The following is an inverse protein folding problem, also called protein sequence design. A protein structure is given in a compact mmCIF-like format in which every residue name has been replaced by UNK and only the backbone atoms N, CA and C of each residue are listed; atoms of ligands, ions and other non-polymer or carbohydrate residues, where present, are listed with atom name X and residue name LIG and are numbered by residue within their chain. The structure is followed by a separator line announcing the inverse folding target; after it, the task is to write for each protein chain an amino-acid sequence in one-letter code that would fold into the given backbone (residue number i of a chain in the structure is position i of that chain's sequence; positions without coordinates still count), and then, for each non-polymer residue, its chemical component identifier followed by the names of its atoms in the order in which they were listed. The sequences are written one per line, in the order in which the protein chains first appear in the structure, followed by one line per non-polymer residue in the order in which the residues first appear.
data_IF_441153038430
#
_entry.id   IF_441153038430
#
_cell.length_a   1.000
_cell.length_b   1.000
_cell.length_c   1.000
_cell.angle_alpha   90.00
_cell.angle_beta   90.00
_cell.angle_gamma   90.00
#
_symmetry.space_group_name_H-M   'P 1'
#
loop_
_entity.id
_entity.type
_entity.pdbx_description
1 polymer ?
#
# COMPACT_ATOMS: atom_id res chain seq x y z
N UNK A 1 40.13 -8.09 -11.74
CA UNK A 1 39.67 -9.61 -11.56
C UNK A 1 38.37 -8.96 -11.60
N UNK A 2 37.31 -8.80 -12.31
CA UNK A 2 35.80 -8.55 -12.34
C UNK A 2 35.23 -9.06 -11.40
N UNK A 3 34.90 -7.96 -9.98
CA UNK A 3 33.81 -8.58 -9.27
C UNK A 3 32.77 -9.26 -9.99
N UNK A 4 32.47 -10.99 -9.61
CA UNK A 4 31.15 -11.73 -10.05
C UNK A 4 30.47 -10.25 -9.29
N UNK A 5 29.25 -9.66 -10.04
CA UNK A 5 28.12 -9.32 -9.89
C UNK A 5 27.27 -10.39 -8.89
N UNK A 6 27.25 -10.11 -7.78
CA UNK A 6 26.38 -11.36 -6.51
C UNK A 6 25.20 -10.91 -7.07
N UNK A 7 24.24 -11.68 -7.56
CA UNK A 7 23.25 -11.73 -8.18
C UNK A 7 22.54 -11.19 -6.90
N UNK A 8 21.76 -9.93 -7.10
CA UNK A 8 20.61 -9.93 -5.66
C UNK A 8 19.71 -10.91 -5.29
N UNK A 9 19.68 -11.04 -4.04
CA UNK A 9 18.39 -12.29 -3.85
C UNK A 9 17.31 -11.15 -3.51
N UNK A 10 15.88 -11.64 -3.72
CA UNK A 10 14.87 -11.10 -3.56
C UNK A 10 14.36 -12.09 -2.20
N UNK A 11 13.81 -12.07 -0.91
CA UNK A 11 13.09 -12.39 -0.11
C UNK A 11 11.58 -12.30 0.04
N UNK A 12 10.54 -12.42 -0.19
CA UNK A 12 9.24 -12.61 -0.66
C UNK A 12 8.96 -12.53 0.95
N UNK A 13 8.15 -11.92 1.72
CA UNK A 13 7.52 -12.56 2.91
C UNK A 13 5.90 -12.64 2.92
N UNK A 14 5.36 -13.69 3.03
CA UNK A 14 3.87 -13.64 2.45
C UNK A 14 3.79 -13.82 0.91
N UNK A 15 2.82 -14.40 0.74
CA UNK A 15 2.50 -15.24 -0.85
C UNK A 15 1.19 -15.30 -0.87
N UNK A 16 0.31 -14.26 0.57
CA UNK A 16 -1.07 -14.04 0.47
C UNK A 16 -1.60 -13.02 -1.51
N UNK A 17 -3.01 -12.60 -1.31
CA UNK A 17 -3.58 -12.27 -2.85
C UNK A 17 -2.36 -10.91 -3.45
N UNK A 18 -1.70 -9.98 -2.68
CA UNK A 18 -1.44 -9.03 -3.55
C UNK A 18 0.35 -9.56 -3.37
N UNK A 19 1.08 -10.51 -2.10
CA UNK A 19 2.12 -11.21 -2.29
C UNK A 19 2.71 -11.75 -3.42
N UNK A 20 0.93 -13.09 -3.78
CA UNK A 20 1.38 -13.35 -5.42
C UNK A 20 1.47 -12.53 -6.74
N UNK A 21 0.89 -12.09 -6.53
CA UNK A 21 1.36 -11.30 -7.69
C UNK A 21 2.61 -10.11 -7.86
N UNK A 22 2.82 -9.47 -6.72
CA UNK A 22 3.92 -9.32 -6.90
C UNK A 22 5.31 -10.19 -7.06
N UNK A 23 4.71 -11.40 -6.44
CA UNK A 23 6.37 -12.18 -7.02
C UNK A 23 5.99 -12.91 -8.19
N UNK A 24 4.77 -12.60 -8.72
CA UNK A 24 4.37 -12.90 -10.19
C UNK A 24 5.44 -12.22 -10.88
N UNK A 25 5.08 -11.04 -10.90
CA UNK A 25 5.78 -9.84 -11.51
C UNK A 25 7.58 -9.31 -10.82
N UNK A 26 7.79 -10.03 -10.04
CA UNK A 26 9.32 -10.05 -10.09
C UNK A 26 9.96 -11.20 -10.77
N UNK A 27 9.21 -12.76 -10.84
CA UNK A 27 9.71 -13.64 -11.41
C UNK A 27 10.31 -13.35 -12.91
N UNK A 28 9.77 -12.40 -13.79
CA UNK A 28 9.76 -11.85 -14.99
C UNK A 28 11.18 -11.60 -14.87
N UNK A 29 12.18 -10.75 -14.29
CA UNK A 29 13.52 -10.13 -14.62
C UNK A 29 14.23 -11.66 -14.11
N UNK A 30 13.99 -12.65 -13.52
CA UNK A 30 15.25 -13.61 -14.01
C UNK A 30 15.97 -13.44 -12.60
N UNK A 31 15.20 -13.06 -11.86
CA UNK A 31 15.97 -12.75 -10.68
C UNK A 31 15.56 -13.78 -9.67
N UNK A 32 16.31 -14.69 -8.55
CA UNK A 32 16.38 -15.44 -7.85
C UNK A 32 15.17 -15.37 -6.57
N UNK A 33 13.64 -15.96 -6.00
CA UNK A 33 13.34 -15.04 -5.55
C UNK A 33 12.72 -16.18 -4.18
N UNK A 34 13.21 -15.94 -3.24
CA UNK A 34 12.79 -16.79 -1.78
C UNK A 34 11.61 -16.26 -1.42
N UNK A 35 10.30 -17.29 -1.58
CA UNK A 35 9.00 -16.85 -1.33
C UNK A 35 9.13 -17.69 0.25
N UNK A 36 8.48 -16.99 1.60
CA UNK A 36 8.71 -17.98 2.72
C UNK A 36 7.10 -17.36 2.55
N UNK A 37 6.02 -18.58 3.58
CA UNK A 37 5.14 -18.78 3.95
C UNK A 37 4.75 -19.92 4.91
N UNK A 38 3.82 -19.93 5.66
CA UNK A 38 3.46 -20.65 6.26
C UNK A 38 2.54 -21.77 5.49
N UNK A 39 2.04 -21.69 4.95
CA UNK A 39 1.10 -22.12 3.53
C UNK A 39 2.18 -22.57 2.69
N UNK A 40 1.76 -23.97 1.80
CA UNK A 40 2.45 -24.03 0.29
C UNK A 40 1.67 -23.10 -0.53
N UNK A 41 2.18 -22.57 -2.12
CA UNK A 41 1.48 -21.71 -2.63
C UNK A 41 1.66 -22.65 -3.89
N UNK A 42 1.24 -23.78 -4.92
CA UNK A 42 1.31 -24.25 -5.72
C UNK A 42 1.44 -23.65 -6.55
N UNK A 43 0.93 -22.44 -7.34
CA UNK A 43 1.11 -21.61 -8.28
C UNK A 43 2.74 -21.06 -8.34
N UNK A 44 2.92 -20.62 -7.41
CA UNK A 44 4.71 -20.22 -7.09
C UNK A 44 5.58 -20.77 -7.39
N UNK A 45 5.38 -22.04 -7.04
CA UNK A 45 6.44 -23.52 -7.12
C UNK A 45 6.48 -23.62 -8.77
N UNK A 46 5.94 -23.46 -9.01
CA UNK A 46 6.28 -23.99 -10.79
C UNK A 46 6.63 -22.91 -11.71
N UNK A 47 6.99 -21.94 -11.08
CA UNK A 47 8.01 -20.64 -11.57
C UNK A 47 9.42 -21.36 -11.31
N UNK A 48 10.55 -20.96 -12.17
CA UNK A 48 11.54 -21.39 -12.55
C UNK A 48 12.75 -20.33 -11.14
N UNK A 49 12.48 -19.51 -11.47
CA UNK A 49 13.17 -18.48 -10.77
C UNK A 49 12.71 -18.27 -9.16
N UNK A 50 11.50 -19.37 -8.50
CA UNK A 50 11.00 -19.16 -7.35
C UNK A 50 11.75 -20.18 -6.60
N UNK A 51 11.85 -19.70 -5.43
CA UNK A 51 12.06 -20.70 -4.48
C UNK A 51 11.18 -20.51 -3.35
N UNK A 52 10.28 -21.83 -2.66
CA UNK A 52 9.36 -21.33 -1.66
C UNK A 52 10.13 -22.53 -0.78
N UNK A 53 9.39 -21.09 0.78
CA UNK A 53 10.03 -22.21 2.33
C UNK A 53 8.76 -21.96 3.01
N UNK A 54 8.40 -23.16 3.05
CA UNK A 54 7.22 -23.46 4.35
C UNK A 54 7.50 -22.98 5.42
N UNK A 55 7.56 -21.89 6.09
CA UNK A 55 7.80 -22.09 7.22
C UNK A 55 7.79 -20.83 8.02
N UNK A 56 7.85 -20.37 9.35
CA UNK A 56 7.60 -18.63 10.00
C UNK A 56 8.11 -18.02 9.69
N UNK A 57 7.97 -16.50 8.85
CA UNK A 57 8.52 -15.40 8.15
C UNK A 57 9.50 -15.31 9.07
N UNK A 58 9.27 -14.87 10.36
CA UNK A 58 10.51 -14.16 11.71
C UNK A 58 11.19 -14.91 12.02
N UNK A 59 11.25 -16.83 12.15
CA UNK A 59 12.12 -17.60 12.07
C UNK A 59 13.35 -17.84 11.19
N UNK A 60 12.43 -17.11 9.99
CA UNK A 60 13.46 -17.13 8.50
C UNK A 60 14.32 -15.70 8.56
N UNK A 61 13.49 -14.62 9.00
CA UNK A 61 14.22 -13.04 9.04
C UNK A 61 15.61 -13.47 10.10
N UNK A 62 15.14 -14.33 11.15
CA UNK A 62 16.34 -14.41 12.43
C UNK A 62 17.60 -14.90 11.17
N UNK A 63 17.36 -15.81 10.68
CA UNK A 63 18.51 -16.56 9.72
C UNK A 63 19.05 -16.17 8.89
N UNK A 64 19.05 -14.57 8.38
CA UNK A 64 19.37 -14.20 6.99
C UNK A 64 20.93 -13.87 7.03
N UNK A 65 21.56 -14.60 6.33
CA UNK A 65 23.14 -13.94 6.61
C UNK A 65 24.10 -13.28 5.69
N UNK A 66 23.35 -13.18 4.26
CA UNK A 66 24.25 -12.48 2.96
C UNK A 66 23.77 -10.92 2.94
N UNK A 67 24.84 -10.15 2.40
CA UNK A 67 24.86 -8.81 2.45
C UNK A 67 23.91 -8.82 1.36
N UNK A 68 24.19 -9.09 0.00
CA UNK A 68 22.82 -8.56 -0.92
C UNK A 68 21.72 -9.40 -1.51
N UNK A 69 20.68 -8.66 -0.40
CA UNK A 69 19.29 -9.14 -0.27
C UNK A 69 18.69 -8.06 -0.01
N UNK A 70 17.37 -7.77 -1.00
CA UNK A 70 16.34 -7.22 -0.68
C UNK A 70 14.96 -8.17 -0.07
N UNK A 71 14.36 -7.81 1.10
CA UNK A 71 13.34 -8.24 1.51
C UNK A 71 12.44 -7.65 1.00
N UNK A 72 11.07 -8.06 0.42
CA UNK A 72 9.55 -7.66 0.34
C UNK A 72 8.96 -7.75 1.33
N UNK A 73 8.51 -7.32 2.54
CA UNK A 73 7.77 -7.55 3.72
C UNK A 73 6.07 -7.27 2.97
N UNK A 74 5.42 -8.62 2.60
CA UNK A 74 4.23 -8.31 2.40
C UNK A 74 3.11 -9.12 3.50
N UNK A 75 3.91 -9.23 4.81
CA UNK A 75 3.11 -9.83 6.20
C UNK A 75 1.79 -8.86 6.58
N UNK A 76 1.14 -9.75 7.10
CA UNK A 76 -0.22 -8.64 7.87
C UNK A 76 0.36 -7.97 8.93
N UNK A 77 -0.47 -6.99 9.16
CA UNK A 77 -0.49 -6.31 10.58
C UNK A 77 0.44 -6.27 11.38
N UNK A 78 0.73 -6.53 12.64
CA UNK A 78 1.85 -6.53 13.58
C UNK A 78 2.81 -7.85 13.41
N UNK A 79 2.50 -8.53 12.50
CA UNK A 79 3.12 -9.61 12.08
C UNK A 79 4.65 -9.06 10.72
N UNK A 80 4.23 -7.78 10.00
CA UNK A 80 4.78 -7.29 9.08
C UNK A 80 6.01 -6.17 9.99
N UNK A 81 5.30 -5.61 10.67
CA UNK A 81 6.18 -4.86 12.10
C UNK A 81 7.45 -5.76 12.49
N UNK A 82 7.23 -6.62 12.91
CA UNK A 82 7.63 -7.43 13.75
C UNK A 82 9.27 -7.69 12.70
N UNK A 83 8.66 -8.19 11.60
CA UNK A 83 9.67 -8.72 10.20
C UNK A 83 10.69 -7.59 9.98
N UNK A 84 10.13 -6.41 9.70
CA UNK A 84 11.05 -5.32 9.58
C UNK A 84 11.75 -4.84 10.90
N UNK A 85 11.23 -4.70 12.35
CA UNK A 85 12.09 -4.50 12.85
C UNK A 85 13.38 -5.81 13.19
N UNK A 86 13.36 -7.00 12.85
CA UNK A 86 13.98 -8.15 13.21
C UNK A 86 15.43 -7.23 11.68
N UNK A 87 14.38 -7.32 10.58
CA UNK A 87 15.16 -6.94 9.51
C UNK A 87 16.05 -5.68 9.82
N UNK A 88 15.35 -4.82 9.88
CA UNK A 88 16.44 -3.40 10.38
C UNK A 88 17.78 -3.75 11.56
N UNK A 89 17.14 -4.49 12.56
CA UNK A 89 18.27 -4.83 13.40
C UNK A 89 19.54 -5.88 12.86
N UNK A 90 19.21 -6.30 11.79
CA UNK A 90 20.52 -7.49 11.11
C UNK A 90 20.83 -6.25 9.52
N UNK A 91 20.63 -4.82 9.53
CA UNK A 91 21.21 -4.14 8.49
C UNK A 91 20.96 -4.36 7.12
N UNK A 92 19.59 -4.99 6.95
CA UNK A 92 18.93 -5.22 5.90
C UNK A 92 18.35 -4.27 5.07
N UNK A 93 18.08 -4.72 3.81
CA UNK A 93 17.29 -3.57 2.49
C UNK A 93 15.80 -4.20 2.74
N UNK A 94 14.78 -3.44 2.97
CA UNK A 94 13.61 -3.71 3.06
C UNK A 94 12.82 -3.11 2.09
N UNK A 95 11.67 -3.67 1.59
CA UNK A 95 10.71 -2.57 0.80
C UNK A 95 9.37 -3.17 1.33
N UNK A 96 8.48 -2.38 2.17
CA UNK A 96 8.00 -3.37 3.12
C UNK A 96 6.01 -2.71 2.82
N UNK A 97 5.26 -3.68 2.20
CA UNK A 97 4.00 -2.94 2.24
C UNK A 97 3.03 -3.21 3.52
N UNK A 98 3.33 -3.78 4.42
CA UNK A 98 2.56 -3.84 5.44
C UNK A 98 2.14 -2.77 6.33
N UNK A 99 1.37 -2.92 6.73
CA UNK A 99 0.22 -1.90 7.07
C UNK A 99 0.33 -2.32 8.62
N UNK A 100 0.48 -1.84 9.96
CA UNK A 100 0.77 -1.46 10.76
C UNK A 100 0.54 -0.22 11.93
N UNK A 101 -0.08 -0.42 13.32
CA UNK A 101 -0.63 0.71 13.78
C UNK A 101 1.06 1.55 13.97
N UNK A 102 1.70 0.80 14.73
CA UNK A 102 3.60 1.49 14.69
C UNK A 102 4.03 1.20 13.58
N UNK A 103 4.66 2.35 12.90
CA UNK A 103 5.06 2.60 11.68
C UNK A 103 6.58 2.55 11.97
N UNK A 104 7.13 2.25 10.88
CA UNK A 104 9.16 1.61 10.74
C UNK A 104 9.89 3.02 10.74
N UNK A 105 9.34 4.05 10.56
CA UNK A 105 10.06 5.35 10.95
C UNK A 105 10.38 6.01 12.30
N UNK A 106 10.18 4.88 12.96
CA UNK A 106 10.04 5.21 14.44
C UNK A 106 11.50 4.38 14.99
N UNK A 107 12.11 3.35 14.10
CA UNK A 107 13.29 2.54 14.12
C UNK A 107 14.25 3.74 13.01
N UNK A 108 13.99 4.41 12.85
CA UNK A 108 15.09 5.38 11.74
C UNK A 108 16.30 5.35 12.39
N UNK A 109 16.39 5.18 14.26
CA UNK A 109 18.15 5.52 14.04
C UNK A 109 18.69 3.99 14.54
N UNK A 110 17.88 3.05 15.05
CA UNK A 110 18.51 2.09 14.83
C UNK A 110 18.83 1.78 13.30
N UNK A 111 17.92 1.94 12.47
CA UNK A 111 17.90 1.50 11.15
C UNK A 111 19.70 2.46 10.22
N UNK A 112 20.15 3.03 10.77
CA UNK A 112 21.05 3.83 10.71
C UNK A 112 22.03 3.28 11.39
N UNK A 113 21.88 2.48 12.77
CA UNK A 113 23.31 2.47 13.59
C UNK A 113 23.46 1.07 12.95
N UNK A 114 22.50 0.06 12.12
CA UNK A 114 22.75 -0.99 11.65
C UNK A 114 23.18 -0.73 10.39
N UNK A 115 23.09 -0.06 9.56
CA UNK A 115 23.26 0.40 8.00
C UNK A 115 21.96 0.03 7.23
N UNK A 116 20.86 -0.79 8.06
CA UNK A 116 19.54 -1.14 7.12
C UNK A 116 19.27 0.46 6.25
N UNK A 117 18.77 -0.36 5.53
CA UNK A 117 17.76 0.89 4.43
C UNK A 117 16.11 0.18 4.15
N UNK A 118 15.62 1.16 4.57
CA UNK A 118 13.95 0.58 4.63
C UNK A 118 12.93 1.41 3.67
N UNK A 119 12.03 1.52 2.81
CA UNK A 119 10.97 1.78 2.22
C UNK A 119 10.30 0.93 2.43
N UNK A 120 9.19 1.83 2.61
CA UNK A 120 7.67 2.11 3.44
C UNK A 120 7.07 2.35 2.56
N UNK A 121 4.91 1.32 3.41
CA UNK A 121 3.86 2.00 2.43
C UNK A 121 4.02 2.15 0.92
N UNK A 122 4.50 0.76 0.37
CA UNK A 122 4.85 0.79 -1.03
C UNK A 122 3.57 0.28 -1.61
N UNK A 123 2.65 0.74 -1.27
CA UNK A 123 1.19 0.62 -1.84
C UNK A 123 0.47 1.63 -2.57
N UNK A 124 -0.65 0.92 -3.10
CA UNK A 124 -1.82 1.90 -3.68
C UNK A 124 -2.05 3.41 -2.69
N UNK A 125 -2.30 3.02 -1.49
CA UNK A 125 -2.54 4.10 -0.48
C UNK A 125 -2.29 3.37 0.39
N UNK A 126 -1.49 3.84 1.67
CA UNK A 126 -0.51 4.50 1.52
C UNK A 126 0.27 3.93 0.24
N UNK A 127 1.23 4.81 -0.24
CA UNK A 127 2.25 5.13 -1.24
C UNK A 127 1.87 5.37 -2.70
N UNK A 128 1.44 5.16 -3.55
CA UNK A 128 1.07 5.74 -4.74
C UNK A 128 0.53 7.55 -4.40
N UNK A 129 -0.46 7.15 -3.25
CA UNK A 129 -1.25 8.29 -2.96
C UNK A 129 -0.15 9.63 -2.34
N UNK A 130 0.75 9.02 -1.53
CA UNK A 130 1.49 9.88 -1.11
C UNK A 130 2.88 10.44 -2.27
N UNK A 131 3.24 9.58 -2.73
CA UNK A 131 3.68 9.87 -4.06
C UNK A 131 3.17 11.16 -4.88
N UNK A 132 2.36 11.08 -4.77
CA UNK A 132 1.41 11.94 -6.11
C UNK A 132 1.58 13.66 -5.11
N UNK A 133 0.94 13.28 -4.24
CA UNK A 133 1.18 14.43 -3.16
C UNK A 133 2.40 15.02 -2.80
N UNK A 134 3.60 14.31 -2.97
CA UNK A 134 4.84 14.83 -2.94
C UNK A 134 5.17 15.54 -3.98
N UNK A 135 4.79 14.44 -4.85
CA UNK A 135 5.12 15.29 -6.37
C UNK A 135 4.17 16.85 -6.39
N UNK A 136 3.25 16.83 -6.09
CA UNK A 136 2.61 18.04 -6.00
C UNK A 136 2.90 19.26 -5.39
N UNK A 137 3.53 18.31 -3.88
CA UNK A 137 4.17 19.19 -3.30
C UNK A 137 5.61 20.28 -4.05
N UNK A 138 6.34 19.80 -4.80
CA UNK A 138 7.34 20.33 -5.29
C UNK A 138 7.01 20.82 -6.71
N UNK A 139 5.71 20.62 -6.77
CA UNK A 139 5.31 21.46 -8.36
C UNK A 139 5.21 22.81 -7.90
N UNK A 140 4.37 22.24 -6.55
CA UNK A 140 3.43 23.75 -6.07
C UNK A 140 4.01 25.13 -5.27
N UNK A 141 5.33 24.44 -5.05
CA UNK A 141 6.49 25.31 -4.12
C UNK A 141 5.54 25.28 -2.23
N UNK A 142 5.06 23.65 -1.99
CA UNK A 142 4.18 23.83 -1.44
C UNK A 142 2.71 23.88 -1.46
N UNK A 143 1.58 23.01 -0.70
CA UNK A 143 -0.03 23.13 -0.68
C UNK A 143 -0.47 23.31 0.01
N UNK A 144 -1.67 23.91 -0.41
CA UNK A 144 -2.47 24.22 0.85
C UNK A 144 -3.59 23.38 1.46
N UNK A 145 -4.13 22.00 0.11
CA UNK A 145 -5.10 21.09 0.86
C UNK A 145 -4.93 20.31 -0.24
N UNK A 146 -4.78 19.19 0.80
CA UNK A 146 -4.77 17.75 -0.11
C UNK A 146 -6.49 16.82 0.73
N UNK A 147 -7.14 15.85 -0.48
CA UNK A 147 -8.05 15.49 -0.03
C UNK A 147 -7.48 13.67 -0.98
N UNK A 148 -7.47 12.74 -0.53
CA UNK A 148 -6.81 11.76 -0.88
C UNK A 148 -8.61 10.91 -0.62
N UNK A 149 -8.79 10.10 -1.79
CA UNK A 149 -10.10 8.61 -1.59
C UNK A 149 -10.02 7.76 -2.23
N UNK A 150 -10.03 6.70 -1.04
CA UNK A 150 -9.73 5.42 -2.12
C UNK A 150 -10.03 4.12 -1.64
N UNK A 151 -10.79 3.36 -2.42
CA UNK A 151 -11.19 1.78 -2.09
C UNK A 151 -11.53 1.00 -3.25
N UNK A 152 -11.39 -0.33 -2.60
CA UNK A 152 -11.55 -1.60 -3.11
C UNK A 152 -12.93 -2.55 -3.06
N UNK A 153 -13.71 -2.26 -4.46
CA UNK A 153 -14.92 -2.81 -4.03
C UNK A 153 -15.43 -4.17 -5.18
N UNK A 154 -16.50 -4.40 -4.81
CA UNK A 154 -17.21 -5.29 -5.83
C UNK A 154 -17.84 -3.98 -6.83
N UNK A 155 -17.68 -4.86 -8.05
CA UNK A 155 -18.08 -3.74 -9.25
C UNK A 155 -19.71 -3.67 -9.26
N UNK A 156 -21.14 -4.77 -8.55
CA UNK A 156 -22.54 -4.70 -7.86
C UNK A 156 -22.23 -4.80 -6.78
N UNK A 157 -23.20 -4.30 -6.21
CA UNK A 157 -23.77 -4.07 -4.81
C UNK A 157 -24.50 -5.71 -4.29
N UNK A 158 -25.03 -6.10 -3.54
CA UNK A 158 -25.72 -6.92 -3.21
C UNK A 158 -26.53 -6.63 -1.83
N UNK A 159 -27.59 -7.68 -1.23
CA UNK A 159 -28.18 -7.67 -0.26
C UNK A 159 -27.73 -7.83 1.21
N UNK A 160 -26.95 -8.18 1.03
CA UNK A 160 -25.42 -7.91 2.28
C UNK A 160 -24.66 -6.98 2.64
N UNK A 161 -23.24 -6.62 2.64
CA UNK A 161 -22.67 -5.86 2.89
C UNK A 161 -22.07 -5.12 1.75
N UNK A 162 -22.65 -5.39 0.33
CA UNK A 162 -22.16 -4.36 -0.49
C UNK A 162 -20.40 -4.41 -0.66
N UNK A 163 -20.05 -5.59 0.24
CA UNK A 163 -18.60 -5.74 0.51
C UNK A 163 -18.08 -6.67 0.55
N UNK A 164 -16.29 -7.12 -0.24
CA UNK A 164 -15.71 -8.10 -0.03
C UNK A 164 -14.20 -7.40 0.49
N UNK A 165 -13.21 -7.50 1.58
CA UNK A 165 -12.36 -6.84 1.62
C UNK A 165 -10.91 -7.35 0.69
N UNK A 166 -10.77 -6.74 -0.28
CA UNK A 166 -9.41 -7.04 -1.28
C UNK A 166 -7.90 -7.59 -0.40
N UNK A 167 -8.22 -7.28 1.01
CA UNK A 167 -7.08 -7.67 1.70
C UNK A 167 -7.58 -7.80 2.70
N UNK A 168 -6.72 -8.02 4.20
CA UNK A 168 -7.39 -9.17 5.57
C UNK A 168 -8.31 -8.01 6.02
N UNK A 169 -9.48 -8.66 6.57
CA UNK A 169 -10.83 -8.23 6.90
C UNK A 169 -10.39 -7.63 8.27
N UNK A 170 -9.51 -8.47 8.70
CA UNK A 170 -9.11 -7.80 10.25
C UNK A 170 -8.75 -6.44 10.32
N UNK A 171 -8.11 -5.95 9.38
CA UNK A 171 -7.28 -4.70 8.68
C UNK A 171 -8.98 -3.94 8.47
N UNK A 172 -9.34 -4.03 7.94
CA UNK A 172 -10.63 -3.09 7.71
C UNK A 172 -11.63 -3.13 8.47
N UNK A 173 -11.43 -4.05 9.71
CA UNK A 173 -12.28 -3.40 10.83
C UNK A 173 -11.24 -3.18 12.03
N UNK A 174 -9.73 -2.94 12.28
CA UNK A 174 -9.35 -1.78 12.59
C UNK A 174 -9.20 -0.57 11.96
N UNK A 175 -9.20 -0.29 10.44
CA UNK A 175 -9.84 0.58 10.03
C UNK A 175 -11.35 1.69 10.69
N UNK A 176 -11.70 0.72 10.50
CA UNK A 176 -13.14 1.41 10.93
C UNK A 176 -13.22 1.37 12.34
N UNK A 177 -12.41 1.64 12.64
CA UNK A 177 -12.03 1.64 14.71
C UNK A 177 -11.33 2.93 15.06
N UNK A 178 -10.14 2.93 14.47
CA UNK A 178 -9.15 3.75 14.91
C UNK A 178 -9.75 4.87 14.06
N UNK A 179 -9.63 5.93 15.37
CA UNK A 179 -9.70 7.41 14.79
C UNK A 179 -8.60 7.96 14.08
N UNK A 180 -9.26 8.59 13.11
CA UNK A 180 -8.64 9.37 12.04
C UNK A 180 -7.43 10.42 12.24
N UNK A 181 -6.39 10.20 11.86
CA UNK A 181 -5.53 11.64 11.75
C UNK A 181 -5.37 12.68 10.71
N UNK A 182 -5.72 13.76 10.86
CA UNK A 182 -5.73 14.76 9.91
C UNK A 182 -5.12 16.31 9.98
N UNK A 183 -4.44 16.67 9.00
CA UNK A 183 -4.01 17.97 8.85
C UNK A 183 -5.64 18.70 9.26
N UNK A 184 -5.82 19.88 10.22
CA UNK A 184 -6.47 21.23 10.26
C UNK A 184 -6.17 22.35 10.59
N UNK A 185 -6.22 23.19 9.87
CA UNK A 185 -5.65 24.52 9.80
C UNK A 185 -4.21 24.52 10.45
N UNK A 186 -3.27 23.87 9.61
CA UNK A 186 -2.07 23.46 9.49
C UNK A 186 -1.78 22.81 10.60
N UNK A 187 -2.51 22.00 11.62
CA UNK A 187 -2.20 21.45 12.47
C UNK A 187 -3.06 19.76 12.47
N UNK A 188 -1.84 18.76 13.38
CA UNK A 188 -2.48 17.57 13.26
C UNK A 188 -3.86 17.21 14.80
N UNK A 189 -4.93 16.88 14.04
CA UNK A 189 -6.27 16.87 14.79
C UNK A 189 -6.46 15.23 14.70
N UNK A 190 -7.04 15.09 15.65
CA UNK A 190 -7.51 13.37 15.51
C UNK A 190 -9.67 13.57 15.84
N UNK A 191 -9.88 12.96 14.63
CA UNK A 191 -11.46 12.82 14.94
C UNK A 191 -12.09 11.54 15.05
N UNK A 192 -13.11 11.23 15.49
CA UNK A 192 -13.37 9.72 15.40
C UNK A 192 -13.64 9.47 14.16
N UNK A 193 -13.53 8.21 14.30
CA UNK A 193 -13.27 6.61 13.10
C UNK A 193 -15.35 6.85 12.51
N UNK A 194 -15.09 6.99 11.24
CA UNK A 194 -16.34 6.55 10.43
C UNK A 194 -17.06 8.17 10.62
N UNK A 195 -16.39 9.45 10.93
CA UNK A 195 -16.85 10.71 10.36
C UNK A 195 -16.91 11.15 9.28
N UNK A 196 -17.55 12.64 8.99
CA UNK A 196 -17.44 12.83 7.87
C UNK A 196 -17.84 12.00 6.62
N UNK A 197 -18.78 11.51 7.06
CA UNK A 197 -19.46 10.64 5.62
C UNK A 197 -20.61 11.53 4.39
N UNK A 198 -19.89 11.43 3.30
CA UNK A 198 -20.22 12.21 2.04
C UNK A 198 -20.75 11.44 1.02
N UNK A 199 -21.62 11.63 -0.15
CA UNK A 199 -21.47 11.37 -1.13
C UNK A 199 -21.01 11.44 -2.46
N UNK A 200 -20.34 11.10 -2.95
CA UNK A 200 -19.45 11.06 -3.97
C UNK A 200 -19.96 10.60 -5.93
N UNK A 201 -19.30 11.07 -6.84
CA UNK A 201 -19.57 10.77 -7.64
C UNK A 201 -18.54 9.52 -8.12
N UNK A 202 -18.29 8.39 -8.36
CA UNK A 202 -16.92 7.58 -8.69
C UNK A 202 -16.93 7.56 -10.12
N UNK A 203 -16.17 8.11 -11.34
CA UNK A 203 -16.47 7.66 -12.81
C UNK A 203 -15.95 6.15 -12.94
N UNK A 204 -17.08 6.11 -14.17
CA UNK A 204 -17.12 4.73 -14.47
C UNK A 204 -17.76 3.66 -13.64
N UNK A 205 -18.55 4.11 -12.40
CA UNK A 205 -19.29 2.96 -11.33
C UNK A 205 -20.46 3.89 -10.88
N UNK A 206 -20.51 5.22 -10.69
CA UNK A 206 -21.75 6.32 -9.83
C UNK A 206 -21.58 6.65 -9.02
N UNK A 207 -22.86 6.83 -7.72
CA UNK A 207 -23.13 7.14 -6.32
C UNK A 207 -22.01 6.34 -5.71
N UNK A 208 -21.48 6.51 -4.69
CA UNK A 208 -20.54 6.24 -3.27
C UNK A 208 -20.68 6.65 -2.12
N UNK A 209 -19.73 6.61 -0.96
CA UNK A 209 -19.83 6.92 0.22
C UNK A 209 -18.41 7.35 0.22
N UNK A 210 -17.77 8.61 0.85
CA UNK A 210 -16.71 8.80 1.30
C UNK A 210 -16.78 9.02 2.64
N UNK A 211 -15.74 8.37 3.41
CA UNK A 211 -15.82 8.70 5.47
C UNK A 211 -14.57 8.73 5.52
N UNK A 212 -14.02 9.58 6.52
CA UNK A 212 -12.80 10.08 6.65
C UNK A 212 -12.41 8.33 7.86
N UNK A 213 -11.08 8.08 7.45
CA UNK A 213 -10.13 6.74 7.74
C UNK A 213 -9.09 6.99 8.08
N UNK A 214 -8.10 6.66 9.12
CA UNK A 214 -6.58 7.58 9.48
C UNK A 214 -5.60 6.25 8.32
N UNK A 215 -5.65 7.06 7.00
CA UNK A 215 -4.91 6.57 6.31
C UNK A 215 -3.83 7.28 5.42
N UNK A 216 -3.67 8.30 5.84
CA UNK A 216 -2.27 9.56 5.96
C UNK A 216 -0.85 9.13 6.31
N UNK A 217 -0.70 8.29 7.38
CA UNK A 217 0.67 8.11 7.29
C UNK A 217 1.86 8.91 7.98
N UNK A 218 2.05 8.20 7.10
CA UNK A 218 3.44 9.45 7.09
C UNK A 218 3.63 11.10 6.29
N UNK A 219 2.51 11.04 5.17
CA UNK A 219 2.48 12.72 5.08
C UNK A 219 1.90 13.38 6.28
N UNK A 220 1.62 13.26 7.68
CA UNK A 220 1.21 13.77 8.55
C UNK A 220 2.45 14.78 9.23
N UNK A 221 4.06 14.12 9.36
CA UNK A 221 4.60 14.39 9.51
C UNK A 221 5.72 14.93 8.31
N UNK A 222 5.43 14.68 7.35
CA UNK A 222 6.68 14.68 6.14
C UNK A 222 6.02 15.91 5.17
N UNK A 223 4.94 16.34 4.60
CA UNK A 223 4.36 17.15 3.72
C UNK A 223 3.63 18.21 4.08
N UNK A 224 3.93 19.25 5.07
CA UNK A 224 3.51 20.46 5.02
C UNK A 224 2.13 20.80 4.45
N UNK A 225 0.88 20.99 5.05
CA UNK A 225 -0.24 21.25 4.34
C UNK A 225 -1.35 22.26 5.39
N UNK A 226 -2.17 22.92 5.11
CA UNK A 226 -3.13 23.84 5.78
C UNK A 226 -4.52 22.59 6.13
N UNK A 227 -4.37 22.09 5.16
CA UNK A 227 -5.86 20.98 5.01
C UNK A 227 -5.53 19.49 4.51
N UNK A 228 -5.44 18.55 5.55
CA UNK A 228 -5.27 17.26 4.59
C UNK A 228 -5.67 15.98 5.36
N UNK A 229 -6.84 15.10 4.79
CA UNK A 229 -7.55 14.27 4.96
C UNK A 229 -7.54 13.08 3.63
N UNK A 230 -7.65 12.11 4.26
CA UNK A 230 -8.10 10.48 3.25
C UNK A 230 -9.44 10.00 3.91
N UNK A 231 -10.24 9.95 2.46
CA UNK A 231 -10.99 8.88 2.73
C UNK A 231 -11.49 7.73 2.43
N UNK A 232 -12.46 6.95 3.50
CA UNK A 232 -12.01 5.57 2.52
C UNK A 232 -13.51 5.21 1.89
N UNK A 233 -13.71 4.88 0.29
CA UNK A 233 -14.81 4.94 -0.39
C UNK A 233 -15.35 3.60 -0.49
N UNK A 234 -16.80 3.37 -0.12
CA UNK A 234 -17.62 2.66 -0.18
C UNK A 234 -18.78 2.13 -1.03
N UNK A 235 -19.51 1.54 -1.35
CA UNK A 235 -20.82 1.53 -1.71
C UNK A 235 -21.96 1.95 -0.88
N UNK A 236 -22.95 2.92 -1.18
CA UNK A 236 -23.83 3.71 -0.25
C UNK A 236 -24.48 2.66 0.95
N UNK A 237 -24.65 3.28 1.90
CA UNK A 237 -25.37 1.77 2.84
C UNK A 237 -24.43 1.31 3.52
N UNK A 238 -23.52 1.03 3.40
CA UNK A 238 -22.59 -0.16 3.86
C UNK A 238 -21.97 0.75 5.37
N UNK A 239 -21.37 1.52 5.30
CA UNK A 239 -20.81 1.95 6.37
C UNK A 239 -21.66 2.53 7.23
N UNK A 240 -23.20 2.97 6.96
CA UNK A 240 -24.44 3.20 7.78
C UNK A 240 -24.47 1.99 8.61
N UNK A 241 -24.76 0.69 8.01
CA UNK A 241 -25.15 -0.51 8.61
C UNK A 241 -24.02 -0.89 9.30
N UNK A 242 -22.29 -0.95 9.23
CA UNK A 242 -21.75 -0.78 10.46
C UNK A 242 -21.76 -0.08 11.63
N UNK A 243 -22.06 1.09 11.10
CA UNK A 243 -22.52 2.43 12.87
C UNK A 243 -23.31 1.50 13.40
N UNK A 244 -24.71 1.25 12.74
CA UNK A 244 -25.96 0.55 13.02
C UNK A 244 -25.68 -0.64 14.22
N UNK A 245 -25.30 -1.20 13.74
CA UNK A 245 -24.77 -3.00 13.93
C UNK A 245 -23.71 -2.89 15.60
N UNK A 246 -23.02 -1.91 15.06
CA UNK A 246 -21.99 -1.54 16.40
C UNK A 246 -22.51 -0.66 17.56
N UNK A 247 -23.32 0.26 16.94
CA UNK A 247 -24.55 0.56 18.44
C UNK A 247 -25.60 0.19 18.66
N UNK A 248 -25.93 -0.82 18.52
CA UNK A 248 -27.39 -1.98 18.34
C UNK A 248 -26.33 -2.63 19.42
N UNK A 249 -25.16 -3.14 19.79
CA UNK A 249 -23.97 -4.75 20.01
C UNK A 249 -24.27 -5.76 19.18
N UNK A 250 -24.64 -5.54 18.27
CA UNK A 250 -25.25 -6.57 17.45
C UNK A 250 -23.58 -7.38 16.55
N UNK A 251 -22.92 -6.62 16.09
CA UNK A 251 -21.79 -7.24 15.36
C UNK A 251 -21.34 -8.21 15.51
N UNK A 252 -21.35 -9.25 14.99
CA UNK A 252 -20.63 -10.47 15.29
C UNK A 252 -19.26 -10.60 14.17
N UNK A 253 -18.10 -9.66 15.00
CA UNK A 253 -17.22 -9.76 14.17
C UNK A 253 -16.26 -11.29 13.89
N UNK A 254 -16.66 -12.27 14.10
CA UNK A 254 -16.14 -13.61 13.48
C UNK A 254 -16.95 -13.70 12.19
N UNK A 255 -18.67 -13.41 12.30
CA UNK A 255 -19.00 -13.60 11.12
C UNK A 255 -18.86 -12.61 9.84
N UNK A 256 -18.67 -11.19 10.55
CA UNK A 256 -18.16 -10.14 9.67
C UNK A 256 -16.99 -10.72 8.98
N UNK A 257 -16.06 -11.27 9.28
CA UNK A 257 -14.74 -11.74 8.44
C UNK A 257 -15.03 -13.06 7.81
N UNK A 258 -16.31 -13.55 7.67
CA UNK A 258 -16.56 -14.59 6.90
C UNK A 258 -17.14 -13.61 5.28
N UNK A 259 -18.09 -12.84 6.01
CA UNK A 259 -19.15 -11.96 4.98
C UNK A 259 -18.34 -11.33 4.22
N UNK A 260 -17.43 -10.73 4.64
CA UNK A 260 -15.87 -9.90 4.03
C UNK A 260 -15.21 -10.46 3.24
N UNK A 261 -14.98 -11.86 3.38
CA UNK A 261 -13.77 -12.54 2.72
C UNK A 261 -13.90 -12.37 1.26
N UNK A 262 -12.91 -12.19 0.73
CA UNK A 262 -12.76 -12.30 -0.98
C UNK A 262 -13.29 -13.61 -1.88
N UNK A 263 -13.89 -12.83 -2.43
CA UNK A 263 -14.85 -14.14 -3.63
C UNK A 263 -14.27 -13.42 -4.92
N UNK A 264 -13.19 -14.26 -5.46
CA UNK A 264 -12.78 -14.07 -7.11
C UNK A 264 -13.84 -14.87 -8.04
N UNK A 265 -14.97 -15.37 -7.79
CA UNK A 265 -15.78 -14.82 -8.50
C UNK A 265 -16.69 -13.74 -8.93
N UNK A 266 -16.68 -12.73 -8.09
CA UNK A 266 -17.25 -11.46 -8.50
C UNK A 266 -16.27 -10.72 -8.91
N UNK A 267 -16.45 -10.00 -9.55
CA UNK A 267 -15.77 -8.53 -10.39
C UNK A 267 -16.03 -7.67 -9.65
N UNK A 268 -15.16 -6.41 -9.27
CA UNK A 268 -14.50 -6.06 -8.41
C UNK A 268 -13.73 -4.58 -9.10
N UNK A 269 -13.55 -3.34 -8.12
CA UNK A 269 -12.73 -2.53 -8.83
C UNK A 269 -11.97 -1.70 -7.90
N UNK A 270 -10.71 -1.40 -8.02
CA UNK A 270 -10.13 -0.16 -7.26
C UNK A 270 -10.21 0.75 -7.66
N UNK A 271 -10.42 1.96 -6.68
CA UNK A 271 -10.45 3.55 -7.56
C UNK A 271 -10.26 4.67 -6.26
N UNK A 272 -9.04 5.39 -6.91
CA UNK A 272 -8.57 6.29 -6.17
C UNK A 272 -8.35 7.93 -6.29
N UNK A 273 -8.60 8.58 -5.81
CA UNK A 273 -8.87 10.08 -6.53
C UNK A 273 -7.87 10.51 -5.35
N UNK A 274 -6.54 11.60 -5.52
CA UNK A 274 -5.84 12.45 -4.81
C UNK A 274 -6.27 13.98 -5.50
N UNK A 275 -6.30 14.98 -4.96
CA UNK A 275 -6.33 15.94 -5.09
C UNK A 275 -5.95 17.25 -4.34
N UNK A 276 -5.19 17.83 -5.05
CA UNK A 276 -4.27 18.99 -3.98
C UNK A 276 -4.25 20.19 -4.91
N UNK A 277 -4.07 20.85 -4.02
CA UNK A 277 -4.59 22.32 -4.16
C UNK A 277 -2.81 22.79 -3.60
N UNK A 278 -2.10 23.39 -4.93
CA UNK A 278 -1.02 23.80 -5.00
C UNK A 278 -0.17 25.64 -4.51
N UNK A 279 0.54 26.10 -3.61
CA UNK A 279 0.53 27.16 -3.20
C UNK A 279 0.86 28.05 -4.33
N UNK A 280 1.21 27.55 -5.69
CA UNK A 280 1.53 28.78 -7.19
C UNK A 280 0.45 28.26 -7.24
N UNK A 281 -0.91 28.78 -6.92
CA UNK A 281 -2.56 28.26 -7.27
C UNK A 281 -3.11 26.82 -8.22
N UNK A 282 -2.12 26.61 -8.49
CA UNK A 282 -2.29 24.87 -9.69
C UNK A 282 -3.39 24.13 -8.83
N UNK A 283 -4.38 23.36 -9.56
CA UNK A 283 -4.58 22.08 -8.93
C UNK A 283 -4.62 20.94 -9.64
N UNK A 284 -4.11 20.22 -8.66
CA UNK A 284 -3.56 18.81 -9.36
C UNK A 284 -4.28 17.65 -9.19
N UNK A 285 -5.29 16.96 -10.04
CA UNK A 285 -6.24 15.73 -9.67
C UNK A 285 -5.90 14.53 -10.05
N UNK A 286 -5.55 13.44 -9.84
CA UNK A 286 -5.39 12.35 -10.35
C UNK A 286 -6.54 11.36 -10.08
N UNK A 287 -6.80 10.23 -11.01
CA UNK A 287 -7.89 9.47 -10.62
C UNK A 287 -7.17 8.37 -11.28
N UNK A 288 -7.29 7.05 -10.77
CA UNK A 288 -6.86 5.69 -10.69
C UNK A 288 -8.13 4.92 -10.49
N UNK A 289 -7.89 3.52 -11.55
CA UNK A 289 -8.67 2.66 -11.96
C UNK A 289 -8.76 1.69 -12.58
N UNK A 290 -8.90 0.68 -11.91
CA UNK A 290 -8.69 -1.28 -12.68
C UNK A 290 -9.60 -1.84 -12.20
N UNK A 291 -10.21 -2.77 -12.68
CA UNK A 291 -11.01 -3.79 -12.80
C UNK A 291 -10.35 -5.22 -12.36
N UNK A 292 -9.44 -5.53 -12.11
CA UNK A 292 -8.84 -6.68 -12.31
C UNK A 292 -8.58 -7.13 -13.65
N UNK A 293 -7.57 -7.89 -13.79
CA UNK A 293 -6.89 -8.63 -15.19
C UNK A 293 -6.15 -9.84 -15.47
N UNK A 294 -6.73 -10.68 -16.06
CA UNK A 294 -5.50 -11.86 -16.23
C UNK A 294 -5.89 -12.86 -14.79
N UNK A 295 -7.10 -12.79 -14.38
CA UNK A 295 -7.23 -13.42 -12.64
C UNK A 295 -6.89 -12.69 -12.02
N UNK A 296 -5.75 -11.62 -12.22
CA UNK A 296 -5.54 -10.89 -10.42
C UNK A 296 -6.40 -9.59 -10.02
N UNK A 297 -6.60 -9.75 -9.19
CA UNK A 297 -7.81 -8.59 -8.53
C UNK A 297 -7.50 -7.26 -8.86
N UNK A 298 -8.21 -6.37 -8.82
CA UNK A 298 -7.73 -4.72 -8.85
C UNK A 298 -6.94 -4.07 -8.41
N UNK A 299 -7.04 -4.42 -6.53
CA UNK A 299 -6.28 -4.42 -5.48
C UNK A 299 -4.91 -5.17 -5.80
N UNK A 300 -4.65 -5.65 -6.33
CA UNK A 300 -3.38 -6.63 -6.05
C UNK A 300 -2.73 -6.10 -7.15
N UNK A 301 -3.24 -6.26 -8.29
CA UNK A 301 -2.56 -4.83 -9.43
C UNK A 301 -1.92 -3.88 -8.98
N UNK A 302 -3.13 -2.80 -8.20
CA UNK A 302 -2.74 -1.52 -8.11
C UNK A 302 -2.02 -1.31 -6.83
N UNK A 303 -1.53 -2.41 -6.02
CA UNK A 303 -0.87 -2.45 -4.84
C UNK A 303 0.12 -2.77 -5.41
N UNK A 304 0.28 -4.29 -5.71
CA UNK A 304 1.63 -4.85 -6.29
C UNK A 304 2.62 -4.31 -7.36
N UNK A 305 2.06 -3.34 -8.15
CA UNK A 305 2.64 -2.84 -8.75
C UNK A 305 3.74 -1.96 -8.73
N UNK A 306 2.79 -0.83 -7.92
CA UNK A 306 3.33 0.12 -6.92
C UNK A 306 4.83 -0.52 -6.21
N UNK A 307 4.46 -2.04 -5.39
CA UNK A 307 5.75 -2.61 -4.77
C UNK A 307 6.96 -2.96 -5.52
N UNK A 308 6.19 -4.13 -6.80
CA UNK A 308 7.08 -3.98 -7.92
C UNK A 308 7.80 -3.38 -8.53
N UNK A 309 6.94 -2.14 -8.83
CA UNK A 309 8.19 -0.90 -9.42
C UNK A 309 9.23 -0.39 -8.34
N UNK A 310 8.74 -0.20 -7.18
CA UNK A 310 9.91 0.58 -6.29
C UNK A 310 10.65 -0.87 -6.37
N UNK A 311 10.94 -2.40 -6.13
CA UNK A 311 12.04 -3.30 -6.20
C UNK A 311 12.61 -3.33 -6.78
N UNK A 312 11.74 -3.38 -8.66
CA UNK A 312 12.91 -3.00 -9.82
C UNK A 312 13.46 -1.58 -9.63
N UNK A 313 13.18 -0.78 -9.21
CA UNK A 313 13.93 0.56 -9.20
C UNK A 313 15.18 0.38 -8.38
N UNK A 314 14.83 -0.45 -7.43
CA UNK A 314 16.02 -0.88 -6.03
C UNK A 314 17.09 -1.14 -6.86
N UNK A 315 16.91 -2.70 -7.61
CA UNK A 315 17.51 -3.46 -8.02
C UNK A 315 18.48 -3.23 -9.22
N UNK A 316 17.97 -1.92 -10.10
CA UNK A 316 18.78 -1.45 -10.82
C UNK A 316 19.84 0.09 -10.35
N UNK A 317 19.15 0.67 -9.15
CA UNK A 317 20.29 0.81 -8.46
C UNK A 317 20.36 1.15 -6.51
N UNK A 318 21.37 0.21 -6.57
CA UNK A 318 22.03 0.06 -5.33
C UNK A 318 21.91 1.43 -4.28
N UNK A 319 21.76 2.63 -4.76
CA UNK A 319 21.63 3.83 -3.87
C UNK A 319 20.38 4.92 -4.10
N UNK A 320 19.02 3.94 -4.63
CA UNK A 320 18.17 4.20 -4.83
C UNK A 320 17.63 4.86 -3.47
N UNK A 321 18.08 3.81 -2.13
CA UNK A 321 17.56 4.12 -0.89
C UNK A 321 18.84 4.22 -0.08
N UNK A 322 18.56 5.59 0.73
CA UNK A 322 19.89 5.93 1.66
C UNK A 322 19.62 4.90 2.68
N UNK A 323 20.61 4.92 3.74
CA UNK A 323 20.91 4.17 4.68
C UNK A 323 19.51 4.62 5.58
N UNK A 324 18.81 4.48 6.55
CA UNK A 324 18.02 4.92 7.49
C UNK A 324 15.99 4.33 7.13
N UNK A 325 15.27 5.38 7.15
CA UNK A 325 14.22 4.75 6.97
C UNK A 325 13.32 5.79 6.22
N UNK A 326 12.53 5.25 5.24
CA UNK A 326 11.93 6.61 3.77
C UNK A 326 10.85 5.79 3.60
N UNK A 327 10.10 6.78 3.94
CA UNK A 327 8.26 6.80 3.65
C UNK A 327 8.63 7.27 1.61
N UNK A 328 7.25 6.88 1.27
CA UNK A 328 7.14 6.82 -0.81
C UNK A 328 7.09 8.22 -0.84
N UNK A 329 6.87 9.25 -0.22
CA UNK A 329 6.99 10.75 -0.58
C UNK A 329 8.09 10.91 -0.76
N UNK A 330 9.31 10.26 -0.21
CA UNK A 330 10.92 10.97 -0.18
C UNK A 330 11.15 10.51 -1.67
N UNK A 331 10.70 9.38 -2.56
CA UNK A 331 11.47 8.88 -3.61
C UNK A 331 11.05 10.36 -4.68
N UNK A 332 12.24 10.61 -5.31
CA UNK A 332 12.55 11.34 -6.67
C UNK A 332 11.53 11.35 -7.70
N UNK A 333 11.05 12.41 -8.52
CA UNK A 333 10.25 12.41 -9.43
C UNK A 333 10.18 11.61 -10.43
N UNK A 334 11.25 11.28 -10.81
CA UNK A 334 11.42 9.92 -12.02
C UNK A 334 10.98 8.59 -11.35
N UNK A 335 11.36 8.48 -9.70
CA UNK A 335 10.65 7.41 -9.20
C UNK A 335 8.97 7.26 -9.49
N UNK A 336 8.57 8.00 -8.91
CA UNK A 336 7.36 8.31 -9.03
C UNK A 336 6.72 7.97 -10.59
N UNK A 337 7.23 8.73 -11.62
CA UNK A 337 6.96 8.70 -12.90
C UNK A 337 7.17 6.98 -13.65
N UNK A 338 7.94 6.50 -13.19
CA UNK A 338 8.65 5.03 -13.30
C UNK A 338 7.15 4.46 -12.44
N UNK A 339 6.79 4.47 -11.45
CA UNK A 339 5.63 3.92 -10.86
C UNK A 339 4.55 4.01 -11.64
N UNK A 340 3.66 5.16 -11.87
CA UNK A 340 2.70 5.54 -13.16
C UNK A 340 3.05 5.30 -14.18
N UNK A 341 3.76 4.96 -14.93
CA UNK A 341 4.30 3.96 -15.75
C UNK A 341 3.85 2.81 -15.83
N UNK A 342 4.71 1.90 -14.88
CA UNK A 342 4.48 0.89 -14.46
C UNK A 342 3.36 0.45 -14.01
N UNK A 343 2.01 0.69 -13.64
CA UNK A 343 0.80 1.10 -13.75
C UNK A 343 -0.14 1.10 -14.89
N UNK A 344 0.30 2.00 -15.69
CA UNK A 344 -0.38 2.41 -16.73
C UNK A 344 0.26 1.08 -18.19
N UNK A 345 1.35 0.95 -18.29
CA UNK A 345 1.31 -0.13 -18.82
C UNK A 345 1.37 -1.67 -18.84
N UNK A 346 0.81 -1.94 -17.41
CA UNK A 346 -0.32 -3.10 -17.09
C UNK A 346 -1.83 -2.72 -17.22
N UNK A 347 -2.01 -1.55 -17.69
CA UNK A 347 -3.64 -1.22 -18.49
C UNK A 347 -4.00 -0.60 -17.26
N UNK A 348 -3.81 -0.26 -15.85
CA UNK A 348 -4.69 0.39 -14.73
C UNK A 348 -4.62 2.21 -15.52
N UNK A 349 -5.84 2.26 -14.96
CA UNK A 349 -6.53 3.75 -16.29
C UNK A 349 -5.82 4.51 -14.59
N UNK A 350 -5.10 5.52 -15.22
CA UNK A 350 -4.64 6.91 -14.50
C UNK A 350 -4.82 7.60 -15.67
N UNK A 351 -5.99 8.87 -15.44
CA UNK A 351 -6.04 10.06 -15.73
C UNK A 351 -5.56 11.30 -14.64
N UNK A 352 -4.95 12.37 -15.14
CA UNK A 352 -4.50 13.41 -14.26
C UNK A 352 -2.99 13.89 -15.16
N UNK A 353 -2.65 14.90 -14.25
CA UNK A 353 -1.15 15.61 -15.16
C UNK A 353 -0.41 14.20 -14.89
N UNK A 354 0.80 14.81 -16.23
CA UNK A 354 1.88 13.98 -16.14
C UNK A 354 2.98 14.35 -14.76
N UNK A 355 3.47 13.64 -14.38
CA UNK A 355 5.03 13.68 -13.77
C UNK A 355 5.79 14.23 -14.54
N UNK A 356 6.12 15.31 -14.29
CA UNK A 356 7.60 16.13 -14.65
C UNK A 356 8.78 15.96 -13.92
N UNK A 357 9.66 15.54 -14.42
CA UNK A 357 11.22 14.81 -14.05
C UNK A 357 11.93 16.13 -13.77
#
# INVERSE_FOLDING_TARGET
MQELDEMTTIHCLGSGLVGSFVIKKLSEENIEINVVDIEENQELENLDSVNVHVMDALEYCNNTSSENEIFVNMLPGSLGFKATEILISRGKCVVDLSFSEVTPDSYNEKAIQSGAKVLWDVGIAPGFSNMLVAYASRFGEGISNVEIKVGGNPAEKDENWSYMAPFSPKDVIAEYTRPARIIESGKLVTKPALTDIHKIIVSQVGFMEAFLTDGLRSLLETIPADEMAEYTVRWPGHIQRFIDEREAKSLDYKQLLNDWKFDESRNEFTWMEVKVDCNNGEKLIWTIFDKGRDGNSSMARTTGLVTASCVKQWINDPNFIQIGVHPPESLPNYAIANVAQALKDEGVDIDGPAIIL
#
